data_IF_381639210173
#
_entry.id   IF_381639210173
#
_cell.length_a   1.000
_cell.length_b   1.000
_cell.length_c   1.000
_cell.angle_alpha   90.00
_cell.angle_beta   90.00
_cell.angle_gamma   90.00
#
_symmetry.space_group_name_H-M   'P 1'
#
loop_
_entity.id
_entity.type
_entity.pdbx_description
1 polymer ?
#
# COMPACT_ATOMS: atom_id res chain seq x y z
N UNK A 1 -26.10 -66.74 0.27
CA UNK A 1 -27.17 -66.14 -0.46
C UNK A 1 -27.89 -64.95 0.64
N UNK A 2 -27.84 -64.04 0.35
CA UNK A 2 -28.31 -62.55 1.75
C UNK A 2 -29.84 -62.62 1.89
N UNK A 3 -30.18 -62.34 2.80
CA UNK A 3 -30.45 -60.70 3.17
C UNK A 3 -30.27 -60.58 5.01
N UNK A 4 -30.13 -59.66 5.36
CA UNK A 4 -31.10 -58.56 5.34
C UNK A 4 -30.78 -56.78 5.92
N UNK A 5 -30.66 -55.80 4.81
CA UNK A 5 -31.55 -54.80 5.76
C UNK A 5 -30.95 -53.83 6.60
N UNK A 6 -30.56 -52.47 5.58
CA UNK A 6 -30.47 -51.36 6.01
C UNK A 6 -31.56 -50.59 7.27
N UNK A 7 -31.37 -50.27 8.33
CA UNK A 7 -31.79 -49.18 9.20
C UNK A 7 -30.75 -47.88 9.00
N UNK A 8 -30.75 -46.79 8.50
CA UNK A 8 -30.26 -45.31 8.68
C UNK A 8 -31.27 -44.36 9.41
N UNK A 9 -30.23 -44.57 10.71
CA UNK A 9 -30.40 -43.10 11.70
C UNK A 9 -29.54 -42.07 11.54
N UNK A 10 -30.08 -41.16 11.83
CA UNK A 10 -29.72 -39.77 11.42
C UNK A 10 -28.45 -39.13 12.55
N UNK A 11 -27.49 -39.05 11.81
CA UNK A 11 -26.42 -38.59 12.70
C UNK A 11 -26.31 -36.71 12.51
N UNK A 12 -26.86 -36.06 13.33
CA UNK A 12 -26.08 -34.96 13.72
C UNK A 12 -24.99 -34.07 13.78
N UNK A 13 -24.33 -33.69 12.36
CA UNK A 13 -23.12 -33.17 12.50
C UNK A 13 -23.02 -31.77 13.34
N UNK A 14 -23.26 -31.87 14.05
CA UNK A 14 -22.48 -30.82 14.98
C UNK A 14 -21.68 -29.81 14.12
N UNK A 15 -21.65 -29.01 13.91
CA UNK A 15 -20.77 -27.47 13.52
C UNK A 15 -20.13 -27.14 14.66
N UNK A 16 -18.71 -27.81 14.45
CA UNK A 16 -17.66 -27.12 15.18
C UNK A 16 -17.07 -26.04 14.26
N UNK A 17 -17.56 -24.97 15.37
CA UNK A 17 -17.02 -23.44 15.00
C UNK A 17 -15.37 -23.58 14.99
N UNK A 18 -14.78 -23.51 13.73
CA UNK A 18 -13.44 -23.04 14.42
C UNK A 18 -13.26 -22.27 14.39
N UNK A 19 -12.97 -21.97 15.96
CA UNK A 19 -12.19 -20.56 16.51
C UNK A 19 -11.22 -19.81 16.02
N UNK A 20 -10.91 -18.91 15.19
CA UNK A 20 -10.36 -18.25 14.34
C UNK A 20 -9.82 -17.95 15.68
N UNK A 21 -8.12 -18.06 15.91
CA UNK A 21 -7.21 -17.53 17.11
C UNK A 21 -6.60 -16.38 16.11
N UNK A 22 -7.37 -15.26 16.92
CA UNK A 22 -7.18 -13.81 16.70
C UNK A 22 -5.33 -14.32 16.88
N UNK A 23 -4.56 -13.60 15.72
CA UNK A 23 -3.19 -13.29 16.12
C UNK A 23 -2.93 -12.19 17.35
N UNK A 24 -2.21 -12.18 18.03
CA UNK A 24 -1.52 -11.68 19.18
C UNK A 24 -1.69 -10.25 18.40
N UNK A 25 -2.33 -9.34 19.04
CA UNK A 25 -2.18 -8.01 18.50
C UNK A 25 -0.97 -7.13 18.81
N UNK A 26 0.63 -6.91 18.09
CA UNK A 26 1.45 -6.16 18.54
C UNK A 26 1.02 -4.85 19.03
N UNK A 27 1.16 -4.66 20.10
CA UNK A 27 0.46 -2.88 20.93
C UNK A 27 2.03 -2.84 20.17
N UNK A 28 2.15 -1.36 18.89
CA UNK A 28 3.06 -1.10 18.50
C UNK A 28 3.03 0.58 19.82
N UNK A 29 3.93 0.93 20.32
CA UNK A 29 4.05 2.21 20.96
C UNK A 29 4.43 3.24 19.62
N UNK A 30 3.51 4.46 19.87
CA UNK A 30 4.32 5.51 19.35
C UNK A 30 5.77 6.06 19.21
N UNK A 31 6.34 5.53 17.83
CA UNK A 31 7.70 5.74 17.62
C UNK A 31 7.52 7.70 17.82
N UNK A 32 8.59 8.46 18.82
CA UNK A 32 8.94 9.80 19.06
C UNK A 32 9.76 10.22 17.88
N UNK A 33 10.74 9.09 17.65
CA UNK A 33 11.74 9.59 16.53
C UNK A 33 11.74 8.89 15.23
N UNK A 34 11.76 9.64 14.58
CA UNK A 34 12.03 9.17 13.00
C UNK A 34 13.06 7.76 12.43
N UNK A 35 12.83 6.84 12.61
CA UNK A 35 13.91 5.95 11.86
C UNK A 35 15.14 6.49 10.48
N UNK A 36 16.09 6.53 10.85
CA UNK A 36 16.92 5.72 9.79
C UNK A 36 16.90 4.73 9.28
N UNK A 37 17.72 4.45 7.65
CA UNK A 37 17.10 3.69 6.56
C UNK A 37 17.59 1.86 7.34
N UNK A 38 18.69 2.12 9.05
CA UNK A 38 19.79 1.16 9.06
C UNK A 38 18.77 0.88 10.46
N UNK A 39 18.38 2.10 11.41
CA UNK A 39 17.37 1.62 11.97
C UNK A 39 16.40 0.89 12.16
N UNK A 40 15.71 1.13 10.84
CA UNK A 40 14.26 0.46 10.43
C UNK A 40 14.70 -1.25 10.01
N UNK A 41 15.40 -1.07 9.67
CA UNK A 41 16.37 -2.77 9.33
C UNK A 41 16.50 -3.28 10.19
N UNK A 42 17.08 -2.47 11.46
CA UNK A 42 16.78 -3.34 12.83
C UNK A 42 15.55 -3.75 13.35
N UNK A 43 15.00 -2.68 13.54
CA UNK A 43 13.29 -3.13 14.51
C UNK A 43 13.08 -4.14 13.52
N UNK A 44 12.48 -3.80 12.02
CA UNK A 44 12.17 -5.18 11.50
C UNK A 44 12.60 -6.69 11.59
N UNK A 45 14.38 -6.77 12.15
CA UNK A 45 14.43 -7.50 11.71
C UNK A 45 14.67 -8.27 13.20
N UNK A 46 14.84 -7.31 14.15
CA UNK A 46 14.28 -7.89 15.76
C UNK A 46 12.67 -8.44 15.83
N UNK A 47 11.81 -7.00 14.65
CA UNK A 47 10.52 -8.20 14.79
C UNK A 47 9.91 -9.42 14.34
N UNK A 48 10.39 -10.18 13.40
CA UNK A 48 10.45 -10.74 12.21
C UNK A 48 11.62 -12.19 12.54
N UNK A 49 12.77 -11.83 12.90
CA UNK A 49 13.96 -12.70 13.66
C UNK A 49 14.81 -12.74 12.07
N UNK A 50 14.15 -11.95 11.06
CA UNK A 50 15.31 -12.34 9.69
C UNK A 50 16.36 -11.83 9.88
N UNK A 51 17.52 -11.82 9.29
CA UNK A 51 18.25 -11.28 9.27
C UNK A 51 18.68 -9.97 8.49
N UNK A 52 19.32 -9.21 9.12
CA UNK A 52 19.44 -7.92 8.05
C UNK A 52 19.62 -7.83 6.85
N UNK A 53 20.64 -8.53 6.27
CA UNK A 53 20.41 -8.69 4.92
C UNK A 53 19.59 -9.02 3.81
N UNK A 54 18.29 -9.86 4.65
CA UNK A 54 17.62 -10.27 3.51
C UNK A 54 16.05 -9.47 4.04
N UNK A 55 15.91 -8.56 4.74
CA UNK A 55 15.51 -7.55 5.48
C UNK A 55 15.54 -6.60 4.37
N UNK A 56 17.06 -6.39 3.98
CA UNK A 56 17.35 -5.73 2.44
C UNK A 56 16.53 -5.92 1.48
N UNK A 57 17.45 -7.23 1.36
CA UNK A 57 16.72 -8.11 -0.20
C UNK A 57 15.13 -7.90 -0.56
N UNK A 58 14.38 -8.02 0.37
CA UNK A 58 12.99 -7.84 0.67
C UNK A 58 12.72 -6.35 0.23
N UNK A 59 12.88 -5.30 0.57
CA UNK A 59 12.97 -3.65 0.15
C UNK A 59 13.33 -3.49 -1.09
N UNK A 60 13.89 -3.95 -1.10
CA UNK A 60 14.99 -3.89 -2.91
C UNK A 60 14.02 -4.80 -3.89
N UNK A 61 14.03 -5.86 -3.52
CA UNK A 61 12.98 -6.70 -4.58
C UNK A 61 11.66 -5.94 -4.44
N UNK A 62 10.76 -5.48 -3.89
CA UNK A 62 9.63 -4.87 -3.57
C UNK A 62 10.04 -3.63 -4.50
N UNK A 63 10.91 -2.99 -4.37
CA UNK A 63 11.05 -1.41 -5.29
C UNK A 63 11.17 -2.04 -6.83
N UNK A 64 11.92 -3.37 -7.35
CA UNK A 64 12.13 -3.43 -8.53
C UNK A 64 10.22 -3.86 -8.79
N UNK A 65 9.59 -4.38 -8.00
CA UNK A 65 8.24 -4.48 -8.32
C UNK A 65 7.18 -3.44 -8.80
N UNK A 66 7.93 -2.34 -7.89
CA UNK A 66 7.37 -0.90 -7.83
C UNK A 66 7.33 -0.12 -9.49
N UNK A 67 8.65 -0.43 -9.45
CA UNK A 67 9.30 -0.17 -11.09
C UNK A 67 9.36 -0.84 -12.13
N UNK A 68 8.58 -1.94 -12.03
CA UNK A 68 7.84 -2.39 -13.10
C UNK A 68 6.05 -2.21 -13.39
N UNK A 69 5.69 -1.79 -11.85
CA UNK A 69 4.36 -1.33 -12.26
C UNK A 69 4.37 0.04 -12.81
N UNK A 70 5.43 0.77 -12.52
CA UNK A 70 5.72 2.59 -12.78
C UNK A 70 5.55 2.81 -13.71
N UNK A 71 6.44 1.43 -14.53
CA UNK A 71 7.09 2.31 -15.64
C UNK A 71 6.21 2.48 -17.07
N UNK A 72 6.61 2.94 -18.46
CA UNK A 72 5.44 3.34 -19.52
C UNK A 72 4.29 2.27 -19.61
N UNK A 73 5.00 0.88 -19.45
CA UNK A 73 4.21 -0.46 -19.99
C UNK A 73 3.08 -0.78 -18.88
N UNK A 74 3.77 -0.98 -17.77
CA UNK A 74 3.38 -1.30 -16.18
C UNK A 74 1.53 -0.96 -16.05
N UNK A 75 1.07 -1.44 -15.12
CA UNK A 75 -0.09 -1.17 -14.56
C UNK A 75 -0.33 0.19 -14.24
N UNK A 76 0.08 0.98 -13.77
CA UNK A 76 0.31 2.59 -13.66
C UNK A 76 -0.16 2.70 -12.04
N UNK A 77 -0.54 1.47 -11.33
CA UNK A 77 -0.73 1.59 -10.05
C UNK A 77 -0.52 0.07 -9.27
N UNK A 78 -0.02 0.58 -7.89
CA UNK A 78 0.40 0.09 -7.33
C UNK A 78 -0.29 -0.04 -5.52
N UNK A 79 -0.49 -1.36 -5.35
CA UNK A 79 -1.63 -1.71 -4.02
C UNK A 79 -0.28 -2.18 -2.69
N UNK A 80 0.10 -1.35 -1.80
CA UNK A 80 0.89 -2.32 -0.39
C UNK A 80 -0.58 -2.54 0.49
N UNK A 81 -0.80 -4.18 0.62
CA UNK A 81 -2.07 -4.12 1.12
C UNK A 81 -2.01 -3.50 2.56
N UNK A 82 -3.10 -2.93 2.80
CA UNK A 82 -3.09 -2.28 4.45
C UNK A 82 -2.85 -1.13 4.63
N UNK A 83 -1.83 -0.48 3.99
CA UNK A 83 -0.96 0.69 3.77
C UNK A 83 -1.19 1.68 2.48
N UNK A 84 -0.68 1.61 1.73
CA UNK A 84 -0.56 2.73 0.67
C UNK A 84 -0.89 1.87 -0.83
N UNK A 85 -1.38 2.94 -1.88
CA UNK A 85 -1.47 2.87 -2.96
C UNK A 85 -0.80 4.23 -4.03
N UNK A 86 0.28 3.65 -4.23
CA UNK A 86 0.60 4.54 -5.38
C UNK A 86 -0.01 4.54 -6.79
N UNK A 87 -0.33 5.95 -7.77
CA UNK A 87 -1.01 5.65 -8.24
C UNK A 87 -0.23 6.78 -9.51
N UNK A 88 -0.01 6.27 -10.68
CA UNK A 88 0.78 7.37 -12.16
C UNK A 88 -0.38 8.11 -12.67
N UNK A 89 -0.53 9.25 -12.38
CA UNK A 89 -1.15 10.14 -13.06
C UNK A 89 -0.85 10.81 -14.16
N UNK A 90 -1.04 10.73 -15.68
CA UNK A 90 -1.11 10.62 -16.96
C UNK A 90 -0.99 12.61 -16.49
N UNK A 91 -0.79 13.64 -16.58
CA UNK A 91 -1.17 14.81 -17.24
C UNK A 91 -1.06 15.33 -18.47
N UNK A 92 -1.97 16.21 -19.03
CA UNK A 92 -1.74 15.64 -20.39
C UNK A 92 -0.72 17.38 -20.65
N UNK A 93 -0.66 17.45 -21.72
CA UNK A 93 0.35 18.93 -22.29
C UNK A 93 -0.84 20.14 -22.32
N UNK A 94 -0.52 21.35 -21.68
CA UNK A 94 -1.34 22.98 -21.61
C UNK A 94 -0.56 23.39 -22.17
N UNK A 95 -1.43 24.11 -23.43
CA UNK A 95 -0.86 25.22 -24.10
C UNK A 95 0.05 26.46 -22.92
N UNK A 96 0.48 27.10 -23.66
CA UNK A 96 0.80 28.32 -23.29
C UNK A 96 -0.24 28.98 -22.74
N UNK A 97 -0.36 29.91 -21.96
CA UNK A 97 -1.69 31.04 -21.99
C UNK A 97 -0.62 32.40 -21.50
N UNK A 98 -1.15 33.54 -22.01
CA UNK A 98 -0.29 34.53 -21.67
C UNK A 98 -1.99 35.17 -20.73
N UNK A 99 -1.33 36.48 -20.03
CA UNK A 99 -2.14 36.85 -19.19
C UNK A 99 -2.75 36.35 -18.19
N UNK A 100 -2.61 35.32 -17.62
CA UNK A 100 -2.82 34.66 -16.08
C UNK A 100 -2.80 35.27 -15.10
N UNK A 101 -3.84 35.59 -13.60
CA UNK A 101 -3.71 36.47 -12.51
C UNK A 101 -2.68 35.62 -11.72
N UNK A 102 -1.40 36.62 -11.67
CA UNK A 102 -0.04 35.90 -10.69
C UNK A 102 -0.88 35.23 -9.09
N UNK A 103 -1.07 34.31 -8.52
CA UNK A 103 -1.22 34.18 -7.32
C UNK A 103 -0.63 34.76 -6.18
N UNK A 104 0.42 34.81 -6.63
CA UNK A 104 1.76 35.42 -5.63
C UNK A 104 1.66 37.09 -5.30
N UNK A 105 0.78 38.30 -6.44
CA UNK A 105 0.90 39.63 -6.64
C UNK A 105 -0.04 39.59 -7.17
N UNK A 106 -1.43 39.78 -6.29
CA UNK A 106 -2.50 40.51 -7.08
C UNK A 106 -2.36 41.73 -8.07
N UNK A 107 -2.90 41.73 -9.13
CA UNK A 107 -3.11 42.50 -10.13
C UNK A 107 -1.67 42.69 -11.40
N UNK A 108 -0.90 42.31 -11.22
CA UNK A 108 0.13 41.81 -11.96
C UNK A 108 -0.77 39.94 -12.96
N UNK A 109 -0.23 40.19 -14.08
CA UNK A 109 -0.59 39.43 -15.13
C UNK A 109 0.83 38.37 -15.29
N UNK A 110 0.80 37.10 -15.45
CA UNK A 110 2.27 36.15 -15.71
C UNK A 110 1.67 35.61 -17.22
N UNK A 111 3.03 35.30 -17.75
CA UNK A 111 2.67 34.60 -19.00
C UNK A 111 3.12 32.87 -18.54
N UNK A 112 2.25 32.28 -18.78
CA UNK A 112 2.44 30.96 -18.51
C UNK A 112 3.06 30.00 -19.25
N UNK A 113 4.22 29.22 -19.17
CA UNK A 113 4.94 28.56 -20.45
C UNK A 113 3.86 27.22 -20.36
N UNK A 114 4.10 27.16 -22.03
CA UNK A 114 3.55 25.53 -22.13
C UNK A 114 4.17 24.63 -21.42
N UNK A 115 3.69 23.38 -20.45
CA UNK A 115 4.05 22.43 -20.00
C UNK A 115 3.61 21.16 -20.77
N UNK A 116 4.47 20.01 -21.44
CA UNK A 116 4.44 18.91 -21.78
C UNK A 116 3.66 17.67 -21.24
N UNK A 117 3.42 16.82 -21.65
CA UNK A 117 2.46 16.20 -20.91
C UNK A 117 3.82 15.28 -19.84
N UNK A 118 3.26 15.10 -18.40
CA UNK A 118 4.10 14.56 -17.83
C UNK A 118 3.56 13.43 -16.67
N UNK A 119 4.37 12.22 -16.07
CA UNK A 119 3.78 11.36 -15.38
C UNK A 119 3.93 12.22 -13.95
N UNK A 120 3.01 12.38 -13.17
CA UNK A 120 2.98 12.40 -11.50
C UNK A 120 2.24 11.42 -10.66
N UNK A 121 3.45 10.98 -9.75
CA UNK A 121 3.16 9.56 -8.85
C UNK A 121 2.73 10.39 -7.87
N UNK A 122 1.66 9.96 -7.16
CA UNK A 122 0.76 10.32 -6.12
C UNK A 122 0.59 8.93 -5.01
N UNK A 123 1.11 9.48 -3.97
CA UNK A 123 0.52 8.26 -3.00
C UNK A 123 -0.50 8.52 -2.21
N UNK A 124 -1.76 7.35 -2.17
CA UNK A 124 -2.74 7.89 -1.42
C UNK A 124 -2.78 6.76 -0.31
N UNK A 125 -3.15 6.96 0.88
CA UNK A 125 -3.31 6.38 1.83
C UNK A 125 -4.87 5.60 1.93
N UNK A 126 -4.38 4.01 2.09
CA UNK A 126 -5.48 3.14 2.18
C UNK A 126 -6.49 3.73 3.64
N UNK A 127 -7.19 3.21 3.87
CA UNK A 127 -8.55 3.25 5.22
C UNK A 127 -7.56 2.52 6.07
N UNK A 128 -7.07 1.52 6.42
CA UNK A 128 -5.92 1.11 7.50
C UNK A 128 -4.99 2.18 8.22
N UNK A 129 -4.47 2.97 7.34
CA UNK A 129 -3.12 4.15 7.77
C UNK A 129 -3.84 5.37 8.16
N UNK A 130 -5.34 5.30 7.90
CA UNK A 130 -6.17 6.81 7.91
C UNK A 130 -6.69 6.51 9.29
N UNK A 131 -7.13 5.16 9.47
CA UNK A 131 -7.69 5.03 11.08
C UNK A 131 -6.21 4.32 12.27
N UNK A 132 -5.42 4.02 11.45
CA UNK A 132 -3.76 4.02 12.88
C UNK A 132 -3.54 5.63 13.07
N UNK A 133 -4.04 6.66 12.31
CA UNK A 133 -3.69 8.15 12.47
C UNK A 133 -4.44 8.71 13.39
N UNK A 134 -5.58 8.36 13.22
CA UNK A 134 -6.74 8.40 14.17
C UNK A 134 -7.01 8.01 15.37
N UNK A 135 -6.56 7.05 15.91
CA UNK A 135 -6.31 6.70 16.72
C UNK A 135 -4.88 6.85 18.13
#
# INVERSE_FOLDING_TARGET
MVPPKKKVTKKKTAKKKVAKKAAPEKKIKAIKNAYTKSALYAHISEDTGLARKDVAKVFESLGDVIEGHIKSRGAGEFKVPGLLKIKVNKKPATKARKNVPNPFRPGEFMDVAAKPARKVVKVLPLKALKDMAAS
#
